data_IF_377034141593
#
_entry.id   IF_377034141593
#
_cell.length_a   1.000
_cell.length_b   1.000
_cell.length_c   1.000
_cell.angle_alpha   90.00
_cell.angle_beta   90.00
_cell.angle_gamma   90.00
#
_symmetry.space_group_name_H-M   'P 1'
#
loop_
_entity.id
_entity.type
_entity.pdbx_description
1 polymer ?
#
# COMPACT_ATOMS: atom_id res chain seq x y z
N UNK A 1 -2.48 44.42 -8.30
CA UNK A 1 -1.03 43.95 -8.66
C UNK A 1 -0.03 43.23 -8.18
N UNK A 2 0.08 43.14 -6.68
CA UNK A 2 0.63 41.86 -5.63
C UNK A 2 0.14 41.04 -5.41
N UNK A 3 -1.07 40.84 -5.52
CA UNK A 3 -2.32 38.98 -5.41
C UNK A 3 -1.91 38.94 -6.68
N UNK A 4 -2.12 39.79 -7.82
CA UNK A 4 -2.29 38.83 -9.12
C UNK A 4 -0.60 37.99 -10.00
N UNK A 5 0.40 38.92 -9.28
CA UNK A 5 1.82 37.78 -9.16
C UNK A 5 2.20 36.89 -8.42
N UNK A 6 1.07 36.69 -7.36
CA UNK A 6 0.93 35.63 -6.27
C UNK A 6 0.40 34.88 -6.55
N UNK A 7 -0.84 35.01 -7.41
CA UNK A 7 -1.63 33.78 -7.88
C UNK A 7 -0.89 33.26 -9.33
N UNK A 8 -0.41 34.10 -9.89
CA UNK A 8 0.27 33.60 -10.89
C UNK A 8 1.84 32.39 -10.48
N UNK A 9 2.22 33.45 -9.41
CA UNK A 9 3.19 32.62 -9.30
C UNK A 9 3.04 31.07 -8.27
N UNK A 10 1.58 30.84 -8.11
CA UNK A 10 1.33 29.80 -7.13
C UNK A 10 0.47 28.89 -8.04
N UNK A 11 -0.46 29.43 -9.40
CA UNK A 11 -0.48 28.43 -9.95
C UNK A 11 0.30 27.74 -11.01
N UNK A 12 1.75 28.81 -11.50
CA UNK A 12 3.07 27.78 -11.69
C UNK A 12 3.33 26.78 -10.91
N UNK A 13 3.85 27.35 -9.65
CA UNK A 13 4.18 26.36 -8.70
C UNK A 13 3.12 25.00 -8.41
N UNK A 14 1.53 25.20 -8.59
CA UNK A 14 0.73 24.09 -8.76
C UNK A 14 1.06 23.18 -9.82
N UNK A 15 1.19 23.37 -10.98
CA UNK A 15 1.46 23.09 -12.40
C UNK A 15 2.93 22.00 -11.87
N UNK A 16 3.84 22.69 -11.12
CA UNK A 16 5.25 21.67 -11.60
C UNK A 16 4.75 21.01 -10.19
N UNK A 17 4.37 21.16 -9.30
CA UNK A 17 4.21 20.17 -8.33
C UNK A 17 3.25 19.16 -8.88
N UNK A 18 1.90 19.08 -9.53
CA UNK A 18 1.19 18.00 -10.37
C UNK A 18 1.89 17.37 -11.19
N UNK A 19 3.11 18.29 -11.76
CA UNK A 19 3.72 17.23 -12.85
C UNK A 19 5.10 16.57 -12.00
N UNK A 20 5.52 16.90 -11.03
CA UNK A 20 6.25 15.97 -10.28
C UNK A 20 5.44 14.92 -9.20
N UNK A 21 4.22 14.83 -8.96
CA UNK A 21 3.83 13.89 -8.46
C UNK A 21 2.99 12.77 -9.78
N UNK A 22 3.24 13.49 -10.79
CA UNK A 22 2.87 12.30 -12.03
C UNK A 22 3.58 11.46 -12.92
N UNK A 23 5.02 12.28 -12.16
CA UNK A 23 6.36 11.49 -12.91
C UNK A 23 6.49 10.81 -11.70
N UNK A 24 6.59 11.17 -10.59
CA UNK A 24 7.07 9.82 -9.21
C UNK A 24 5.77 8.88 -8.70
N UNK A 25 4.37 9.23 -9.37
CA UNK A 25 3.65 7.90 -9.52
C UNK A 25 3.97 6.87 -10.75
N UNK A 26 4.51 7.45 -11.74
CA UNK A 26 4.93 6.65 -12.33
C UNK A 26 6.25 5.75 -12.60
N UNK A 27 7.32 6.32 -11.99
CA UNK A 27 8.05 6.00 -11.53
C UNK A 27 7.54 4.72 -10.08
N UNK A 28 7.01 5.30 -9.62
CA UNK A 28 6.25 4.42 -8.10
C UNK A 28 5.55 3.26 -9.14
N UNK A 29 4.57 3.07 -10.32
CA UNK A 29 4.14 1.77 -11.00
C UNK A 29 5.31 1.33 -11.40
N UNK A 30 6.21 1.48 -11.91
CA UNK A 30 7.90 1.19 -13.00
C UNK A 30 8.29 -0.04 -11.82
N UNK A 31 8.78 0.85 -10.59
CA UNK A 31 9.20 0.10 -9.54
C UNK A 31 8.38 -1.10 -8.84
N UNK A 32 6.88 -0.96 -8.88
CA UNK A 32 6.16 -1.80 -8.65
C UNK A 32 5.85 -3.14 -9.74
N UNK A 33 6.11 -2.64 -10.74
CA UNK A 33 5.52 -3.53 -11.72
C UNK A 33 6.90 -4.86 -11.80
N UNK A 34 8.55 -4.19 -11.36
CA UNK A 34 9.23 -5.42 -11.49
C UNK A 34 9.01 -6.03 -10.62
N UNK A 35 8.80 -5.46 -9.39
CA UNK A 35 8.97 -5.81 -7.73
C UNK A 35 8.06 -7.24 -7.67
N UNK A 36 6.89 -7.08 -8.65
CA UNK A 36 5.60 -7.81 -8.17
C UNK A 36 5.34 -8.50 -9.57
N UNK A 37 6.27 -8.45 -10.51
CA UNK A 37 6.03 -9.51 -11.36
C UNK A 37 5.67 -10.48 -11.51
N UNK A 38 4.80 -10.84 -12.12
CA UNK A 38 3.27 -12.02 -11.58
C UNK A 38 4.12 -13.63 -11.83
N UNK A 39 4.10 -14.24 -10.41
CA UNK A 39 4.91 -15.43 -10.20
C UNK A 39 3.90 -15.94 -10.72
N UNK A 40 2.55 -15.84 -10.81
CA UNK A 40 1.59 -16.99 -11.39
C UNK A 40 1.26 -17.52 -12.62
N UNK A 41 1.57 -16.66 -13.20
CA UNK A 41 1.66 -17.22 -14.74
C UNK A 41 2.61 -18.53 -14.98
N UNK A 42 4.11 -17.76 -14.45
CA UNK A 42 5.10 -18.87 -14.35
C UNK A 42 5.15 -20.18 -13.50
N UNK A 43 4.14 -20.52 -12.98
CA UNK A 43 3.42 -21.38 -11.62
C UNK A 43 2.61 -22.58 -12.93
N UNK A 44 2.05 -22.09 -13.48
CA UNK A 44 0.84 -22.41 -14.23
C UNK A 44 1.28 -23.62 -15.69
N UNK A 45 2.31 -22.61 -16.21
CA UNK A 45 2.66 -23.21 -17.50
C UNK A 45 4.03 -24.43 -17.12
N UNK A 46 4.46 -24.53 -15.58
CA UNK A 46 5.83 -25.44 -15.33
C UNK A 46 4.62 -26.46 -14.87
N UNK A 47 3.62 -26.57 -14.16
CA UNK A 47 2.88 -27.42 -13.36
C UNK A 47 2.92 -28.11 -14.21
N UNK A 48 2.36 -28.39 -15.85
CA UNK A 48 1.87 -28.82 -16.94
C UNK A 48 3.16 -29.94 -17.30
N UNK A 49 3.80 -29.58 -17.06
CA UNK A 49 5.74 -30.62 -18.02
C UNK A 49 5.60 -31.57 -16.98
N UNK A 50 5.20 -31.80 -15.24
CA UNK A 50 5.40 -32.47 -14.79
C UNK A 50 4.12 -33.56 -15.02
N UNK A 51 2.98 -32.95 -15.24
CA UNK A 51 1.95 -33.65 -15.50
C UNK A 51 1.76 -34.45 -17.14
N UNK A 52 2.51 -33.67 -17.98
CA UNK A 52 2.28 -34.65 -19.54
C UNK A 52 3.33 -35.48 -18.75
N UNK A 53 4.98 -35.61 -18.20
CA UNK A 53 5.67 -36.47 -17.68
C UNK A 53 5.12 -37.71 -17.30
N UNK A 54 4.36 -37.61 -16.53
CA UNK A 54 3.39 -38.68 -15.79
C UNK A 54 2.24 -39.09 -16.79
N UNK A 55 1.74 -38.21 -17.44
CA UNK A 55 1.18 -39.46 -18.35
C UNK A 55 1.36 -40.09 -19.17
N UNK A 56 2.90 -40.32 -19.76
CA UNK A 56 3.68 -40.84 -20.76
C UNK A 56 4.36 -42.23 -20.70
N UNK A 57 4.81 -41.72 -19.32
CA UNK A 57 5.74 -42.51 -18.81
C UNK A 57 4.89 -44.03 -17.97
N UNK A 58 3.77 -44.37 -17.65
CA UNK A 58 2.73 -45.86 -17.30
C UNK A 58 3.14 -46.79 -18.82
N UNK A 59 3.73 -46.36 -20.18
CA UNK A 59 3.48 -47.23 -20.96
C UNK A 59 4.52 -47.89 -21.32
N UNK A 60 5.46 -47.50 -20.78
CA UNK A 60 6.86 -48.16 -20.60
C UNK A 60 7.31 -49.32 -20.10
N UNK A 61 6.67 -49.50 -18.91
CA UNK A 61 7.14 -50.37 -17.78
C UNK A 61 6.09 -50.69 -16.94
N UNK A 62 7.14 -52.63 -17.31
CA UNK A 62 5.59 -54.00 -17.46
C UNK A 62 5.90 -54.60 -15.45
N UNK A 63 6.56 -53.41 -14.43
CA UNK A 63 6.70 -53.85 -13.26
C UNK A 63 6.23 -52.38 -12.59
N UNK A 64 4.40 -52.69 -12.54
CA UNK A 64 3.93 -51.41 -12.03
C UNK A 64 3.81 -50.95 -11.07
N UNK A 65 3.75 -51.57 -10.07
CA UNK A 65 3.68 -51.79 -8.49
C UNK A 65 5.04 -50.66 -8.01
N UNK A 66 5.95 -51.58 -7.50
CA UNK A 66 7.09 -51.16 -6.95
C UNK A 66 7.80 -50.01 -7.49
N UNK A 67 7.68 -49.65 -9.10
CA UNK A 67 7.76 -48.45 -9.55
C UNK A 67 6.67 -47.19 -9.14
N UNK A 68 5.50 -47.24 -8.94
CA UNK A 68 4.70 -46.19 -8.39
C UNK A 68 4.84 -45.70 -7.28
N UNK A 69 5.58 -46.23 -6.40
CA UNK A 69 5.69 -45.29 -5.30
C UNK A 69 7.34 -44.43 -5.22
N UNK A 70 8.33 -45.04 -6.30
CA UNK A 70 9.23 -44.78 -6.68
C UNK A 70 9.27 -43.65 -7.26
N UNK A 71 8.30 -43.80 -8.46
CA UNK A 71 7.90 -42.56 -9.40
C UNK A 71 7.23 -41.31 -8.43
N UNK A 72 6.07 -41.79 -7.21
CA UNK A 72 5.95 -40.78 -6.68
C UNK A 72 6.95 -39.60 -5.41
N UNK A 73 7.59 -40.50 -4.73
CA UNK A 73 8.85 -40.30 -4.24
C UNK A 73 9.62 -39.12 -5.11
N UNK A 74 10.67 -39.41 -6.61
CA UNK A 74 10.70 -38.58 -7.27
C UNK A 74 10.03 -37.50 -7.88
N UNK A 75 8.82 -37.56 -7.90
CA UNK A 75 7.74 -36.56 -8.10
C UNK A 75 7.65 -35.37 -7.49
N UNK A 76 7.56 -36.25 -5.96
CA UNK A 76 7.57 -35.19 -4.86
C UNK A 76 8.82 -34.06 -4.33
N UNK A 77 9.99 -34.91 -4.81
CA UNK A 77 11.61 -34.16 -3.90
C UNK A 77 11.76 -33.22 -5.55
N UNK A 78 11.24 -33.68 -6.65
CA UNK A 78 11.16 -32.77 -7.92
C UNK A 78 10.23 -31.55 -7.84
N UNK A 79 9.38 -31.37 -7.21
CA UNK A 79 8.28 -30.57 -7.22
C UNK A 79 9.24 -29.50 -6.29
N UNK A 80 9.20 -29.84 -4.98
CA UNK A 80 10.33 -29.30 -3.93
C UNK A 80 11.48 -28.48 -4.47
N UNK A 81 12.27 -29.28 -5.09
CA UNK A 81 13.81 -28.68 -5.91
C UNK A 81 13.11 -27.76 -6.85
N UNK A 82 11.96 -28.09 -7.89
CA UNK A 82 11.70 -26.64 -8.75
C UNK A 82 10.75 -25.81 -7.95
N UNK A 83 9.90 -25.95 -7.08
CA UNK A 83 9.37 -24.90 -6.43
C UNK A 83 10.37 -23.98 -5.45
N UNK A 84 11.44 -24.27 -4.91
CA UNK A 84 11.66 -23.53 -3.92
C UNK A 84 13.17 -23.33 -4.41
N UNK A 85 14.10 -24.36 -5.03
CA UNK A 85 15.19 -23.74 -5.70
C UNK A 85 15.20 -23.07 -7.29
N UNK A 86 14.76 -23.50 -7.83
CA UNK A 86 14.74 -23.46 -9.41
C UNK A 86 14.14 -21.91 -9.63
N UNK A 87 12.67 -21.86 -8.85
CA UNK A 87 11.89 -21.02 -9.68
C UNK A 87 12.27 -19.59 -8.95
N UNK A 88 13.06 -20.08 -7.65
CA UNK A 88 13.10 -18.24 -7.04
C UNK A 88 14.31 -18.00 -7.54
N UNK A 89 15.44 -19.02 -8.67
CA UNK A 89 16.51 -18.72 -9.47
C UNK A 89 16.05 -18.04 -10.49
N UNK A 90 15.14 -18.69 -11.29
CA UNK A 90 14.51 -17.77 -12.64
C UNK A 90 13.61 -16.50 -12.15
N UNK A 91 13.10 -16.17 -11.06
CA UNK A 91 12.14 -15.24 -11.11
C UNK A 91 13.52 -14.21 -10.81
N UNK A 92 14.44 -14.44 -10.00
CA UNK A 92 15.60 -13.19 -9.86
C UNK A 92 16.25 -13.39 -11.00
N UNK A 93 16.42 -14.32 -11.69
CA UNK A 93 17.27 -13.40 -13.53
C UNK A 93 16.42 -12.85 -13.99
N UNK A 94 14.68 -13.01 -14.00
CA UNK A 94 13.71 -12.23 -14.85
C UNK A 94 14.05 -11.03 -14.48
N UNK A 95 13.56 -10.77 -12.96
CA UNK A 95 13.55 -9.34 -12.16
C UNK A 95 14.84 -8.41 -12.69
N UNK A 96 16.25 -9.25 -12.38
CA UNK A 96 17.56 -8.67 -12.81
C UNK A 96 17.16 -8.45 -14.40
N UNK A 97 16.51 -8.91 -15.16
CA UNK A 97 16.56 -8.71 -16.79
C UNK A 97 15.36 -7.49 -16.88
N UNK A 98 14.69 -7.63 -16.37
CA UNK A 98 13.53 -6.30 -16.06
C UNK A 98 13.77 -5.13 -15.77
N UNK A 99 14.31 -5.13 -14.61
CA UNK A 99 15.64 -3.91 -13.60
C UNK A 99 16.20 -3.51 -15.01
N UNK A 100 17.20 -4.26 -15.76
CA UNK A 100 18.04 -4.00 -16.15
C UNK A 100 17.89 -3.05 -17.39
N UNK A 101 16.58 -3.32 -18.30
CA UNK A 101 15.33 -3.24 -18.97
C UNK A 101 14.91 -1.79 -18.99
N UNK A 102 14.62 -1.40 -17.96
CA UNK A 102 13.87 -0.28 -17.23
C UNK A 102 14.39 0.63 -16.37
N UNK A 103 15.95 0.28 -16.03
CA UNK A 103 16.29 1.44 -15.56
C UNK A 103 16.89 2.57 -16.27
N UNK A 104 17.08 2.22 -17.83
CA UNK A 104 16.94 3.57 -18.18
C UNK A 104 15.68 4.59 -17.90
N UNK A 105 14.17 4.01 -18.38
CA UNK A 105 13.46 4.60 -17.50
C UNK A 105 13.27 5.40 -16.60
N UNK A 106 13.49 4.54 -15.72
CA UNK A 106 13.97 4.59 -14.16
C UNK A 106 14.42 6.37 -13.81
N UNK A 107 15.80 6.18 -14.63
CA UNK A 107 16.69 7.27 -14.84
C UNK A 107 16.15 8.45 -15.48
N UNK A 108 16.06 8.24 -16.48
CA UNK A 108 14.85 9.58 -16.96
C UNK A 108 14.01 9.96 -16.20
N UNK A 109 13.43 9.09 -15.68
CA UNK A 109 11.63 9.55 -15.30
C UNK A 109 12.81 10.51 -13.58
N UNK A 110 13.43 10.11 -13.04
CA UNK A 110 14.04 10.57 -11.91
C UNK A 110 14.56 11.96 -12.01
N UNK A 111 15.75 12.09 -13.51
CA UNK A 111 16.20 13.38 -14.17
C UNK A 111 14.98 14.34 -14.41
N UNK A 112 13.71 14.02 -15.08
CA UNK A 112 12.39 14.35 -15.02
C UNK A 112 12.38 15.35 -13.58
N UNK A 113 12.04 14.53 -12.55
CA UNK A 113 11.66 14.95 -11.54
C UNK A 113 12.98 16.03 -10.47
N UNK A 114 13.76 15.83 -11.06
CA UNK A 114 15.14 16.69 -10.38
C UNK A 114 15.00 17.69 -11.09
N UNK A 115 14.32 17.84 -12.49
CA UNK A 115 14.47 19.02 -13.12
C UNK A 115 13.08 20.07 -12.65
N UNK A 116 12.51 19.63 -12.42
CA UNK A 116 10.86 20.24 -12.44
C UNK A 116 11.65 20.55 -10.68
N UNK A 117 11.91 19.88 -9.65
CA UNK A 117 12.43 20.18 -8.42
C UNK A 117 13.56 21.59 -8.77
N UNK A 118 14.21 21.22 -9.24
CA UNK A 118 15.47 22.97 -9.99
C UNK A 118 14.24 24.13 -9.97
N UNK A 119 13.05 23.63 -11.08
CA UNK A 119 12.31 24.59 -11.14
C UNK A 119 11.47 25.69 -10.36
N UNK A 120 10.99 24.43 -9.41
CA UNK A 120 10.55 25.06 -8.54
C UNK A 120 11.51 25.36 -7.50
N UNK A 121 12.85 25.20 -7.08
CA UNK A 121 13.78 26.00 -6.39
C UNK A 121 14.08 27.42 -7.03
N UNK A 122 14.35 27.58 -8.56
CA UNK A 122 14.45 29.17 -9.11
C UNK A 122 12.98 29.89 -9.20
N UNK A 123 11.94 29.15 -8.88
CA UNK A 123 10.73 30.00 -8.97
C UNK A 123 9.63 30.20 -7.91
N UNK A 124 10.03 29.29 -6.68
CA UNK A 124 9.25 29.42 -5.65
C UNK A 124 9.07 30.38 -4.47
N UNK A 125 7.95 31.12 -4.34
CA UNK A 125 7.86 31.32 -3.03
C UNK A 125 7.52 30.63 -2.13
N UNK A 126 7.17 29.59 -1.86
CA UNK A 126 6.85 28.35 -1.10
C UNK A 126 7.89 27.39 -0.95
N UNK A 127 7.51 27.36 0.52
CA UNK A 127 8.71 26.08 1.37
C UNK A 127 8.32 24.83 1.14
N UNK A 128 9.75 24.19 1.31
CA UNK A 128 9.68 23.15 0.77
C UNK A 128 8.37 21.92 1.54
N UNK A 129 7.70 22.16 2.81
CA UNK A 129 7.21 21.70 3.45
C UNK A 129 5.71 21.71 2.74
N UNK A 130 5.33 22.40 1.82
CA UNK A 130 4.13 23.40 1.36
C UNK A 130 4.34 22.80 0.12
N UNK A 131 5.13 22.24 -0.64
CA UNK A 131 5.13 21.56 -1.76
C UNK A 131 4.20 20.62 -2.11
N UNK A 132 2.89 21.02 -2.14
CA UNK A 132 1.90 19.93 -2.08
C UNK A 132 0.54 20.35 -2.85
N UNK A 133 0.36 19.62 -3.57
CA UNK A 133 -1.12 19.50 -4.41
C UNK A 133 -2.23 20.40 -3.34
N UNK A 134 -2.83 19.82 -2.62
CA UNK A 134 -3.33 20.38 -1.51
C UNK A 134 -3.01 21.30 -0.79
N UNK A 135 -1.70 22.19 -0.72
CA UNK A 135 -1.42 22.95 -0.11
C UNK A 135 -1.65 23.81 -1.12
N UNK A 136 -1.21 23.76 -2.30
CA UNK A 136 -1.28 24.93 -3.78
C UNK A 136 -2.48 25.19 -4.00
N UNK A 137 -3.43 24.01 -3.68
CA UNK A 137 -4.98 24.22 -4.00
C UNK A 137 -5.66 25.17 -2.59
N UNK A 138 -5.41 25.17 -1.56
CA UNK A 138 -5.83 25.56 -0.40
C UNK A 138 -5.52 27.24 -0.34
N UNK A 139 -4.33 27.09 -0.63
CA UNK A 139 -3.59 28.82 -0.89
C UNK A 139 -4.18 29.35 -2.01
N UNK A 140 -4.30 28.97 -2.98
CA UNK A 140 -4.96 29.72 -4.35
C UNK A 140 -6.54 29.96 -3.87
N UNK A 141 -7.33 28.70 -2.98
CA UNK A 141 -8.61 28.91 -2.86
C UNK A 141 -8.47 30.45 -1.69
N UNK A 142 -7.77 30.68 -0.95
CA UNK A 142 -7.64 31.39 -0.12
C UNK A 142 -7.23 33.24 -0.75
N UNK A 143 -6.52 33.16 -2.04
CA UNK A 143 -6.32 33.79 -2.36
C UNK A 143 -7.46 34.56 -3.23
N UNK A 144 -7.73 33.75 -4.09
CA UNK A 144 -9.34 34.13 -5.22
C UNK A 144 -10.37 34.16 -3.97
N UNK A 145 -10.63 33.79 -2.49
CA UNK A 145 -11.44 34.33 -1.64
C UNK A 145 -11.31 35.73 -1.08
N UNK A 146 -10.09 36.09 -1.33
CA UNK A 146 -9.61 37.24 -0.90
C UNK A 146 -9.57 37.19 0.73
N UNK A 147 -9.02 35.84 1.34
CA UNK A 147 -9.01 35.58 2.39
C UNK A 147 -7.56 36.27 3.09
N UNK A 148 -6.76 36.31 2.11
CA UNK A 148 -5.25 36.45 2.42
C UNK A 148 -5.12 37.71 1.48
N UNK A 149 -4.10 38.81 2.21
CA UNK A 149 -2.68 39.63 0.90
C UNK A 149 -1.87 39.26 0.73
N UNK A 150 -1.16 38.65 1.39
CA UNK A 150 0.22 38.19 1.07
C UNK A 150 0.41 36.68 1.14
N UNK A 151 1.37 35.99 1.33
CA UNK A 151 1.82 34.48 1.18
C UNK A 151 1.90 33.82 2.68
N UNK A 152 2.25 34.61 3.64
CA UNK A 152 2.98 34.81 4.76
C UNK A 152 1.48 34.17 6.03
N UNK A 153 0.69 35.14 5.75
CA UNK A 153 -0.58 35.09 5.72
C UNK A 153 -1.31 33.57 5.47
N UNK A 154 -1.54 33.32 4.13
CA UNK A 154 -1.77 32.40 3.80
C UNK A 154 -1.01 30.86 4.47
N UNK A 155 0.04 31.15 4.69
CA UNK A 155 0.98 29.85 5.24
C UNK A 155 0.42 29.51 6.72
N UNK A 156 0.26 30.81 7.68
CA UNK A 156 -0.17 30.81 8.73
C UNK A 156 -1.67 30.28 8.42
N UNK A 157 -2.53 30.66 7.46
CA UNK A 157 -3.49 30.25 7.93
C UNK A 157 -4.12 28.93 7.71
N UNK A 158 -2.97 28.49 6.78
CA UNK A 158 -2.44 26.79 6.12
C UNK A 158 -2.52 26.07 7.13
N UNK A 159 -1.42 26.48 7.87
CA UNK A 159 -0.96 25.38 9.26
C UNK A 159 -2.18 25.50 10.55
N UNK A 160 -2.66 26.78 11.06
CA UNK A 160 -4.14 26.63 11.75
C UNK A 160 -4.98 26.24 11.48
N UNK A 161 -5.57 25.65 10.02
CA UNK A 161 -5.96 24.71 9.26
C UNK A 161 -5.90 23.14 9.49
N UNK A 162 -4.24 23.12 9.12
CA UNK A 162 -3.93 21.65 9.53
C UNK A 162 -3.93 21.03 10.46
N UNK A 163 -3.48 22.05 11.63
CA UNK A 163 -3.66 21.90 13.38
C UNK A 163 -5.24 21.78 13.86
N UNK A 164 -5.89 21.99 13.57
CA UNK A 164 -7.68 22.46 13.41
C UNK A 164 -7.98 20.47 12.80
N UNK A 165 -7.64 20.12 11.54
CA UNK A 165 -7.51 19.08 11.01
C UNK A 165 -7.54 17.86 11.80
N UNK A 166 -5.92 17.81 12.34
CA UNK A 166 -5.32 16.90 13.11
C UNK A 166 -5.92 16.65 14.83
N UNK A 167 -6.35 17.89 15.15
CA UNK A 167 -6.67 18.21 16.43
C UNK A 167 -8.68 17.19 16.60
N UNK A 168 -9.61 17.02 15.09
CA UNK A 168 -10.65 16.85 15.06
C UNK A 168 -10.26 15.40 14.68
N UNK A 169 -9.60 15.02 13.93
CA UNK A 169 -9.14 13.55 13.56
C UNK A 169 -8.63 12.78 15.25
N UNK A 170 -7.86 13.45 16.13
CA UNK A 170 -7.56 12.83 17.00
C UNK A 170 -8.86 12.46 17.71
N UNK A 171 -10.10 13.82 17.94
CA UNK A 171 -11.30 13.53 18.50
C UNK A 171 -11.91 12.07 18.32
N UNK A 172 -12.00 12.38 16.76
CA UNK A 172 -12.76 10.99 16.18
C UNK A 172 -11.97 10.03 16.86
N UNK A 173 -10.51 9.75 16.75
CA UNK A 173 -10.10 8.82 17.09
C UNK A 173 -10.52 7.85 18.59
N UNK A 174 -9.97 9.57 19.50
CA UNK A 174 -10.97 8.99 20.72
C UNK A 174 -12.33 8.74 20.95
N UNK A 175 -13.12 9.17 20.49
CA UNK A 175 -14.49 8.56 20.31
C UNK A 175 -14.85 7.45 19.94
N UNK A 176 -14.08 6.93 18.75
CA UNK A 176 -13.99 5.67 18.65
C UNK A 176 -13.49 4.77 19.35
N UNK A 177 -12.39 4.48 20.00
CA UNK A 177 -11.99 3.86 21.14
C UNK A 177 -13.13 3.61 22.00
N UNK A 178 -13.51 5.34 22.65
CA UNK A 178 -14.95 4.90 24.13
C UNK A 178 -15.74 4.61 23.52
N UNK A 179 -16.39 4.45 22.31
CA UNK A 179 -17.64 3.90 21.23
C UNK A 179 -17.09 2.07 21.52
N UNK A 180 -16.04 1.89 21.26
CA UNK A 180 -15.64 0.36 21.55
C UNK A 180 -15.29 0.21 23.01
N UNK A 181 -14.94 0.83 24.23
CA UNK A 181 -14.82 0.68 25.16
C UNK A 181 -16.03 0.61 25.68
N UNK A 182 -17.33 1.54 25.61
CA UNK A 182 -18.57 1.65 26.02
C UNK A 182 -19.18 -0.23 25.21
N UNK A 183 -18.88 -0.66 24.40
CA UNK A 183 -19.95 -1.75 23.82
C UNK A 183 -19.21 -3.20 24.61
N UNK A 184 -17.93 -3.10 25.11
CA UNK A 184 -17.08 -4.15 25.45
C UNK A 184 -17.70 -4.19 27.10
N UNK A 185 -18.36 -2.53 27.61
CA UNK A 185 -18.43 -2.63 29.38
C UNK A 185 -20.20 -3.34 29.03
N UNK A 186 -20.61 -2.65 28.03
CA UNK A 186 -22.07 -3.30 27.91
C UNK A 186 -22.31 -5.31 27.67
N UNK A 187 -21.22 -5.79 27.09
CA UNK A 187 -21.04 -6.81 26.89
C UNK A 187 -20.71 -7.45 28.25
N UNK A 188 -19.89 -7.14 28.99
CA UNK A 188 -19.10 -7.65 30.48
C UNK A 188 -20.48 -7.27 31.15
N UNK A 189 -21.14 -5.95 31.15
CA UNK A 189 -22.20 -6.33 32.23
C UNK A 189 -23.70 -7.25 31.71
N UNK A 190 -23.87 -7.75 30.58
CA UNK A 190 -24.48 -8.65 30.25
C UNK A 190 -24.01 -10.40 30.42
N UNK A 191 -22.63 -10.42 30.57
CA UNK A 191 -22.33 -11.72 31.02
C UNK A 191 -22.52 -11.14 32.66
N UNK A 192 -21.87 -10.55 33.32
CA UNK A 192 -22.23 -10.49 34.44
C UNK A 192 -23.48 -10.74 35.11
N UNK A 193 -24.73 -10.18 34.73
CA UNK A 193 -26.17 -10.67 34.48
C UNK A 193 -26.52 -12.13 34.59
N UNK A 194 -25.77 -12.93 33.05
CA UNK A 194 -26.04 -14.16 33.43
C UNK A 194 -25.56 -15.03 34.07
N UNK A 195 -24.09 -14.93 34.67
CA UNK A 195 -23.28 -15.51 36.09
C UNK A 195 -24.57 -14.94 37.61
N UNK A 196 -24.96 -13.73 37.66
CA UNK A 196 -25.81 -13.91 38.93
C UNK A 196 -26.66 -14.70 38.81
N UNK A 197 -27.88 -14.78 37.28
CA UNK A 197 -28.93 -15.38 37.43
C UNK A 197 -28.60 -17.03 37.55
N UNK A 198 -27.15 -17.52 36.84
CA UNK A 198 -26.90 -19.44 36.98
C UNK A 198 -26.31 -18.99 38.53
N UNK A 199 -25.75 -18.30 39.33
CA UNK A 199 -25.52 -18.69 40.70
C UNK A 199 -26.67 -18.93 41.52
N UNK A 200 -27.92 -17.96 41.00
CA UNK A 200 -28.74 -17.48 41.91
C UNK A 200 -29.53 -18.86 41.78
N UNK A 201 -29.95 -19.52 40.57
CA UNK A 201 -30.69 -21.17 40.46
C UNK A 201 -29.07 -21.86 40.72
N UNK A 202 -28.44 -21.55 40.52
CA UNK A 202 -27.17 -22.97 41.66
C UNK A 202 -27.64 -22.86 43.26
N UNK A 203 -27.46 -22.08 43.79
CA UNK A 203 -27.76 -21.59 45.17
C UNK A 203 -29.58 -22.20 45.72
N UNK A 204 -30.23 -22.06 44.63
CA UNK A 204 -32.16 -22.58 44.66
C UNK A 204 -32.07 -23.87 44.99
N UNK A 205 -30.90 -24.31 43.65
CA UNK A 205 -31.17 -25.94 43.82
C UNK A 205 -30.13 -26.68 45.51
N UNK A 206 -29.59 -26.01 45.24
CA UNK A 206 -28.71 -26.65 46.92
C UNK A 206 -29.29 -26.61 48.02
N UNK A 207 -30.29 -25.84 48.14
CA UNK A 207 -31.27 -25.70 49.17
C UNK A 207 -32.13 -26.76 49.45
N UNK A 208 -32.50 -27.47 48.24
CA UNK A 208 -33.71 -28.84 47.97
C UNK A 208 -32.39 -30.31 47.92
N UNK A 209 -31.67 -29.69 48.54
CA UNK A 209 -30.75 -31.28 49.00
C UNK A 209 -30.36 -31.26 50.62
#
# INVERSE_FOLDING_TARGET
>A
MESDVLLNNLQKSKQLIARYADLDYAAYTLKYYIQHYDKKSLFTFLSLIPTLILIYLPKLVINFRVNMLMFLIVAVISFVLLKYGFFNLLIRFKRKALWQENQPKLLNLMDKMNNVVHQLDAFTVLPPKYRTVHAADTLESYIVNKRIDNHKEGLNLYEDELLKMQQRQNQRVQIQQNYEMINQNKKMIHQNIKMIRAQAVTNALSMFK
#
